data_IF_619197873354
#
_entry.id   IF_619197873354
#
_cell.length_a   1.000
_cell.length_b   1.000
_cell.length_c   1.000
_cell.angle_alpha   90.00
_cell.angle_beta   90.00
_cell.angle_gamma   90.00
#
_symmetry.space_group_name_H-M   'P 1'
#
loop_
_entity.id
_entity.type
_entity.pdbx_description
1 polymer ?
#
# COMPACT_ATOMS: atom_id res chain seq x y z
N UNK A 1 -0.92 3.84 13.00
CA UNK A 1 -2.09 4.14 12.34
C UNK A 1 -1.99 4.21 10.63
N UNK A 2 -0.32 4.09 10.16
CA UNK A 2 -0.03 4.58 8.97
C UNK A 2 -0.63 3.02 8.20
N UNK A 3 -0.80 2.26 8.39
CA UNK A 3 -1.46 1.40 7.77
C UNK A 3 -3.07 1.43 7.28
N UNK A 4 -4.01 1.96 7.67
CA UNK A 4 -5.23 2.58 7.78
C UNK A 4 -5.19 3.61 7.47
N UNK A 5 -4.05 4.63 6.97
CA UNK A 5 -4.04 5.91 6.70
C UNK A 5 -3.56 5.53 4.90
N UNK A 6 -2.91 4.65 4.71
CA UNK A 6 -2.46 4.47 3.51
C UNK A 6 -3.31 3.32 2.97
N UNK A 7 -4.41 2.62 3.65
CA UNK A 7 -5.34 1.95 2.87
C UNK A 7 -6.63 3.12 2.41
N UNK A 8 -6.97 3.74 2.72
CA UNK A 8 -7.74 5.23 2.70
C UNK A 8 -7.27 5.62 1.48
N UNK A 9 -5.85 6.25 1.44
CA UNK A 9 -5.46 6.93 0.18
C UNK A 9 -5.32 5.59 -1.30
N UNK A 10 -4.90 4.75 -0.82
CA UNK A 10 -4.98 3.68 -2.21
C UNK A 10 -6.40 3.82 -2.75
N UNK A 11 -7.37 3.54 -2.10
CA UNK A 11 -8.88 3.62 -1.36
C UNK A 11 -9.16 4.64 -2.80
N UNK A 12 -8.69 6.06 -2.58
CA UNK A 12 -8.93 7.28 -2.73
C UNK A 12 -8.66 7.42 -4.48
N UNK A 13 -6.98 6.72 -4.74
CA UNK A 13 -6.81 6.58 -5.88
C UNK A 13 -7.08 5.72 -6.93
N UNK A 14 -8.39 5.00 -6.56
CA UNK A 14 -9.03 3.90 -6.77
C UNK A 14 -8.82 2.66 -7.12
N UNK A 15 -7.56 1.89 -5.80
CA UNK A 15 -7.12 0.57 -6.05
C UNK A 15 -8.64 -0.03 -5.80
N UNK A 16 -8.65 -1.51 -5.91
CA UNK A 16 -9.42 -2.59 -5.05
C UNK A 16 -9.24 -2.80 -3.44
N UNK A 17 -9.96 -2.14 -2.87
CA UNK A 17 -9.54 -3.12 -1.60
C UNK A 17 -8.93 -4.31 -1.43
N UNK A 18 -9.14 -5.19 -1.74
CA UNK A 18 -8.58 -6.44 -1.56
C UNK A 18 -6.84 -6.27 -2.00
N UNK A 19 -6.63 -5.80 -3.25
CA UNK A 19 -5.12 -5.63 -4.12
C UNK A 19 -4.53 -4.74 -2.69
N UNK A 20 -5.13 -3.61 -2.49
CA UNK A 20 -4.95 -2.43 -1.58
C UNK A 20 -4.18 -3.37 -0.50
N UNK A 21 -5.35 -3.87 0.13
CA UNK A 21 -4.70 -4.47 1.56
C UNK A 21 -3.73 -5.51 1.43
N UNK A 22 -3.19 -6.39 0.38
CA UNK A 22 -2.41 -7.54 0.32
C UNK A 22 -1.05 -6.17 -0.19
N UNK A 23 -0.93 -5.43 -0.59
CA UNK A 23 0.16 -4.75 -1.09
C UNK A 23 0.56 -4.26 0.24
N UNK A 24 -0.03 -3.62 0.73
CA UNK A 24 0.00 -3.01 2.09
C UNK A 24 0.86 -4.05 2.93
N UNK A 25 -0.15 -5.08 3.39
CA UNK A 25 0.48 -6.18 3.63
C UNK A 25 1.74 -6.62 3.65
N UNK A 26 1.97 -6.89 2.45
CA UNK A 26 3.67 -6.96 1.65
C UNK A 26 5.07 -5.95 1.78
N UNK A 27 3.97 -4.85 1.92
CA UNK A 27 5.20 -3.95 2.27
C UNK A 27 5.72 -3.66 3.17
N UNK A 28 4.74 -3.67 3.66
CA UNK A 28 4.93 -3.97 5.63
C UNK A 28 5.87 -5.20 6.15
N UNK A 29 5.42 -6.38 5.32
CA UNK A 29 6.84 -7.46 5.75
C UNK A 29 7.90 -7.19 4.69
N UNK A 30 8.32 -6.24 3.70
CA UNK A 30 9.19 -5.81 3.55
C UNK A 30 9.63 -4.72 4.59
N UNK A 31 9.22 -4.01 4.78
CA UNK A 31 10.27 -3.11 5.38
C UNK A 31 8.72 -2.76 6.71
N UNK A 32 8.76 -3.05 7.72
CA UNK A 32 7.86 -2.64 9.26
C UNK A 32 7.83 -1.55 9.41
N UNK A 33 9.25 -1.21 9.03
CA UNK A 33 9.90 0.75 9.84
C UNK A 33 8.79 2.01 8.74
N UNK A 34 8.53 1.36 7.67
CA UNK A 34 7.67 2.25 6.81
C UNK A 34 6.60 3.32 7.46
N UNK A 35 6.63 4.53 7.17
CA UNK A 35 6.25 5.70 7.07
C UNK A 35 5.23 5.56 6.47
N UNK A 36 3.59 6.64 6.75
CA UNK A 36 2.74 6.21 5.86
C UNK A 36 2.79 6.85 4.46
N UNK A 37 3.35 7.44 3.69
CA UNK A 37 4.07 7.93 2.50
C UNK A 37 5.14 6.61 2.12
N UNK A 38 5.83 6.35 2.78
CA UNK A 38 6.70 5.49 2.16
C UNK A 38 6.01 3.81 1.90
N UNK A 39 4.95 3.51 2.74
CA UNK A 39 3.90 2.48 2.99
C UNK A 39 2.64 3.00 1.34
N UNK A 40 2.42 4.27 1.12
CA UNK A 40 1.97 4.05 -0.07
C UNK A 40 2.58 3.85 -1.11
N UNK A 41 3.34 4.12 -1.57
CA UNK A 41 4.51 4.34 -2.38
C UNK A 41 5.22 2.59 -2.67
N UNK A 42 5.18 1.99 -1.53
CA UNK A 42 5.70 0.84 -1.59
C UNK A 42 4.62 0.11 -2.16
N UNK A 43 3.14 0.14 -1.65
CA UNK A 43 2.41 -0.57 -2.34
C UNK A 43 1.94 -0.42 -3.74
N UNK A 44 2.28 0.75 -4.02
CA UNK A 44 1.73 1.76 -5.41
C UNK A 44 2.72 0.66 -6.44
N UNK A 45 4.02 0.22 -5.51
CA UNK A 45 5.06 -0.63 -6.44
C UNK A 45 4.68 -1.85 -7.03
N UNK A 46 3.87 -2.37 -5.93
CA UNK A 46 3.65 -3.58 -5.67
C UNK A 46 1.97 -3.89 -6.84
N UNK A 47 1.37 -2.75 -6.52
CA UNK A 47 -0.23 -2.45 -7.60
C UNK A 47 0.17 -2.37 -8.87
N UNK A 48 1.50 -1.65 -9.25
CA UNK A 48 1.76 -1.57 -10.63
C UNK A 48 2.04 -2.81 -11.87
N UNK A 49 1.32 -2.62 -12.67
CA UNK A 49 1.42 -4.06 -13.89
C UNK A 49 2.23 -4.46 -14.38
N UNK A 50 2.91 -5.25 -13.89
CA UNK A 50 4.42 -5.72 -14.38
C UNK A 50 4.03 -5.86 -16.25
N UNK A 51 4.63 -4.90 -16.62
CA UNK A 51 4.51 -5.30 -18.19
C UNK A 51 4.74 -6.70 -19.06
#
# INVERSE_FOLDING_TARGET
>A
MAQADALSALGNLGYAPGEAVQAVAQALQADPDLDTPGLIRAALRLLAPKG
#
